data_IF_922536911658
#
_entry.id   IF_922536911658
#
_cell.length_a   1.000
_cell.length_b   1.000
_cell.length_c   1.000
_cell.angle_alpha   90.00
_cell.angle_beta   90.00
_cell.angle_gamma   90.00
#
_symmetry.space_group_name_H-M   'P 1'
#
loop_
_entity.id
_entity.type
_entity.pdbx_description
1 polymer ?
#
# COMPACT_ATOMS: atom_id res chain seq x y z
N UNK A 1 -19.94 -6.55 -13.17
CA UNK A 1 -19.20 -7.51 -12.53
C UNK A 1 -17.63 -6.76 -12.44
N UNK A 2 -17.13 -6.40 -11.20
CA UNK A 2 -15.83 -5.48 -11.31
C UNK A 2 -15.43 -6.92 -9.72
N UNK A 3 -14.45 -7.39 -10.87
CA UNK A 3 -13.67 -8.17 -10.41
C UNK A 3 -12.53 -7.91 -9.30
N UNK A 4 -12.26 -8.48 -8.27
CA UNK A 4 -11.60 -8.24 -7.18
C UNK A 4 -10.60 -6.89 -6.86
N UNK A 5 -10.89 -5.81 -6.30
CA UNK A 5 -9.49 -5.19 -6.57
C UNK A 5 -9.34 -4.72 -4.96
N UNK A 6 -7.64 -5.94 -5.26
CA UNK A 6 -6.51 -5.66 -4.28
C UNK A 6 -7.41 -5.22 -2.90
N UNK A 7 -7.54 -6.12 -1.98
CA UNK A 7 -7.63 -6.31 -0.71
C UNK A 7 -7.93 -4.80 0.06
N UNK A 8 -8.39 -3.89 -0.37
CA UNK A 8 -8.73 -2.14 0.44
C UNK A 8 -9.73 -2.77 0.84
N UNK A 9 -10.36 -2.82 2.00
CA UNK A 9 -11.34 -2.35 2.62
C UNK A 9 -11.92 -1.17 3.15
N UNK A 10 -13.41 -0.75 2.93
CA UNK A 10 -13.09 0.82 3.00
C UNK A 10 -12.94 1.53 4.83
N UNK A 11 -11.82 0.82 5.25
CA UNK A 11 -11.43 1.61 6.35
C UNK A 11 -10.01 1.43 6.29
N UNK A 12 -9.63 2.75 6.48
CA UNK A 12 -8.68 3.18 6.31
C UNK A 12 -7.24 3.05 6.91
N UNK A 13 -6.66 1.75 6.57
CA UNK A 13 -5.53 1.12 7.78
C UNK A 13 -5.81 1.05 9.00
N UNK A 14 -7.15 1.42 9.26
CA UNK A 14 -7.26 1.03 11.08
C UNK A 14 -6.84 -0.69 11.46
N UNK A 15 -6.55 -0.34 12.65
CA UNK A 15 -6.28 -1.54 13.48
C UNK A 15 -7.51 -2.66 13.31
N UNK A 16 -7.43 -3.69 13.04
CA UNK A 16 -8.94 -4.48 13.10
C UNK A 16 -9.14 -4.57 15.04
N UNK A 17 -10.48 -4.54 14.95
CA UNK A 17 -11.02 -4.52 16.09
C UNK A 17 -10.73 -6.07 16.64
N UNK A 18 -10.45 -6.71 18.31
CA UNK A 18 -10.24 -7.78 18.41
C UNK A 18 -10.75 -8.49 17.66
N UNK A 19 -12.31 -8.76 17.53
CA UNK A 19 -12.80 -9.87 17.03
C UNK A 19 -12.74 -9.46 15.42
N UNK A 20 -12.07 -8.82 14.91
CA UNK A 20 -12.17 -8.45 13.47
C UNK A 20 -10.85 -9.53 12.67
N UNK A 21 -11.71 -10.11 11.67
CA UNK A 21 -11.46 -10.94 11.24
C UNK A 21 -10.35 -10.87 9.39
N UNK A 22 -9.54 -11.12 9.41
CA UNK A 22 -8.86 -10.75 7.57
C UNK A 22 -9.51 -11.20 6.91
N UNK A 23 -9.60 -10.37 5.78
CA UNK A 23 -10.18 -10.82 4.51
C UNK A 23 -9.99 -11.78 3.97
N UNK A 24 -11.13 -12.50 3.36
CA UNK A 24 -11.18 -14.12 3.09
C UNK A 24 -9.49 -14.31 1.91
N UNK A 25 -9.88 -13.51 0.71
CA UNK A 25 -8.51 -13.26 -0.03
C UNK A 25 -7.05 -13.22 0.28
N UNK A 26 -6.87 -12.93 1.67
CA UNK A 26 -5.90 -13.22 2.55
C UNK A 26 -5.60 -13.93 3.49
N UNK A 27 -6.84 -14.67 3.45
CA UNK A 27 -6.65 -15.72 4.62
C UNK A 27 -5.66 -16.69 4.01
N UNK A 28 -4.34 -17.48 5.36
CA UNK A 28 -4.01 -18.13 5.32
C UNK A 28 -2.41 -17.84 4.46
N UNK A 29 -2.00 -16.66 4.43
CA UNK A 29 -1.03 -16.26 4.17
C UNK A 29 -0.01 -16.02 4.81
N UNK A 30 1.30 -16.53 4.68
CA UNK A 30 1.93 -16.25 6.06
C UNK A 30 2.85 -14.91 5.37
N UNK A 31 3.80 -14.02 6.58
CA UNK A 31 4.46 -13.06 6.28
C UNK A 31 5.35 -13.26 4.61
N UNK A 32 6.35 -14.24 4.43
CA UNK A 32 6.98 -14.55 3.51
C UNK A 32 5.75 -14.47 2.19
N UNK A 33 4.67 -14.71 2.15
CA UNK A 33 3.83 -14.84 1.29
C UNK A 33 2.75 -12.97 0.76
N UNK A 34 3.30 -12.46 2.40
CA UNK A 34 2.87 -10.82 1.46
C UNK A 34 4.05 -9.99 1.23
N UNK A 35 5.47 -10.18 1.40
CA UNK A 35 6.46 -9.60 0.87
C UNK A 35 6.48 -10.27 -0.58
N UNK A 36 6.06 -11.26 -1.06
CA UNK A 36 5.83 -11.93 -2.49
C UNK A 36 5.10 -10.96 -3.40
N UNK A 37 4.04 -11.29 -2.57
CA UNK A 37 2.44 -10.31 -3.61
C UNK A 37 3.46 -8.57 -3.04
N UNK A 38 3.95 -7.92 -2.16
CA UNK A 38 4.73 -6.67 -2.31
C UNK A 38 5.75 -6.41 -3.80
N UNK A 39 6.39 -7.86 -3.60
CA UNK A 39 7.51 -7.51 -4.81
C UNK A 39 7.05 -7.49 -5.83
N UNK A 40 6.13 -8.18 -6.97
CA UNK A 40 5.45 -8.63 -7.77
C UNK A 40 4.08 -7.22 -7.82
N UNK A 41 3.58 -6.78 -7.35
CA UNK A 41 2.68 -5.52 -7.55
C UNK A 41 4.23 -4.33 -7.70
N UNK A 42 4.85 -4.01 -6.98
CA UNK A 42 6.27 -2.76 -7.57
C UNK A 42 6.84 -3.25 -8.15
N UNK A 43 6.84 -4.66 -8.76
CA UNK A 43 7.78 -4.48 -10.48
C UNK A 43 6.62 -4.62 -11.14
N UNK A 44 5.12 -4.89 -11.33
CA UNK A 44 3.91 -4.84 -12.35
C UNK A 44 3.69 -3.27 -12.06
N UNK A 45 3.85 -2.48 -11.52
CA UNK A 45 3.73 -1.09 -10.96
C UNK A 45 4.66 -0.29 -12.13
N UNK A 46 6.06 -0.61 -11.70
CA UNK A 46 7.06 -0.43 -11.96
C UNK A 46 7.14 -0.07 -13.51
N UNK A 47 7.11 -1.26 -14.06
CA UNK A 47 6.77 -1.81 -15.77
C UNK A 47 5.63 -1.35 -16.27
N UNK A 48 4.82 -0.93 -16.01
CA UNK A 48 3.98 0.20 -15.99
C UNK A 48 4.04 1.36 -16.61
N UNK A 49 4.91 2.25 -15.31
CA UNK A 49 4.57 3.67 -14.83
C UNK A 49 6.15 4.11 -15.87
N UNK A 50 6.94 3.09 -16.24
CA UNK A 50 8.09 3.41 -17.34
C UNK A 50 7.61 3.32 -18.55
N UNK A 51 6.55 3.07 -19.20
CA UNK A 51 6.06 3.65 -20.47
C UNK A 51 5.49 4.45 -20.19
N UNK A 52 5.29 5.65 -19.27
CA UNK A 52 4.69 6.83 -19.53
C UNK A 52 5.41 7.56 -19.88
N UNK A 53 5.18 8.80 -20.39
CA UNK A 53 5.60 10.02 -21.04
C UNK A 53 4.85 11.04 -20.57
N UNK A 54 5.86 12.20 -20.53
CA UNK A 54 5.15 13.59 -20.33
C UNK A 54 3.62 14.01 -20.63
N UNK A 55 3.17 13.49 -22.21
CA UNK A 55 1.98 14.02 -22.67
C UNK A 55 1.08 13.07 -22.37
N UNK A 56 1.07 11.87 -21.66
CA UNK A 56 0.50 10.45 -21.38
C UNK A 56 -0.23 11.17 -19.39
N UNK A 57 0.55 11.96 -19.28
CA UNK A 57 0.35 12.28 -17.68
C UNK A 57 -1.20 13.54 -17.53
N UNK A 58 -1.87 13.59 -18.66
CA UNK A 58 -2.92 14.64 -18.97
C UNK A 58 -3.78 13.60 -19.82
N UNK A 59 -3.33 11.87 -19.70
CA UNK A 59 -4.44 11.28 -20.05
C UNK A 59 -5.42 10.09 -18.69
N UNK A 60 -6.84 9.97 -19.30
CA UNK A 60 -7.77 9.82 -18.09
C UNK A 60 -7.69 8.32 -18.56
N UNK A 61 -7.91 7.75 -16.65
CA UNK A 61 -8.23 6.11 -16.76
C UNK A 61 -9.81 6.39 -15.79
N UNK A 62 -10.41 5.39 -15.98
CA UNK A 62 -12.08 5.06 -15.24
C UNK A 62 -13.16 5.07 -16.07
N UNK A 63 -13.91 5.86 -15.52
CA UNK A 63 -15.37 5.19 -16.25
C UNK A 63 -16.18 6.26 -15.81
N UNK A 64 -17.75 6.18 -15.73
CA UNK A 64 -18.60 7.05 -15.12
C UNK A 64 -18.73 7.09 -13.67
N UNK A 65 -18.47 8.10 -13.11
CA UNK A 65 -18.21 8.67 -11.88
C UNK A 65 -17.18 8.95 -11.31
N UNK A 66 -16.17 8.45 -11.62
CA UNK A 66 -14.62 8.38 -11.10
C UNK A 66 -14.05 8.64 -12.30
N UNK A 67 -13.03 9.50 -12.72
CA UNK A 67 -12.31 9.53 -13.55
C UNK A 67 -10.88 10.00 -12.98
N UNK A 68 -9.78 9.87 -13.54
CA UNK A 68 -8.22 10.23 -12.56
C UNK A 68 -7.05 10.34 -14.14
N UNK A 69 -7.08 11.29 -13.58
CA UNK A 69 -5.82 11.69 -14.74
C UNK A 69 -3.95 10.55 -13.95
N UNK A 70 -3.35 10.22 -15.27
CA UNK A 70 -2.16 9.45 -14.33
C UNK A 70 -1.51 10.69 -13.79
N UNK A 71 -1.23 11.31 -13.97
CA UNK A 71 -1.10 12.60 -12.90
C UNK A 71 -1.48 12.63 -11.62
N UNK A 72 -2.73 12.47 -11.25
CA UNK A 72 -3.24 12.20 -10.30
C UNK A 72 -2.97 10.36 -9.37
N UNK A 73 -2.99 9.94 -10.56
CA UNK A 73 -2.39 8.40 -10.22
C UNK A 73 -1.16 8.10 -9.18
N UNK A 74 -0.06 9.31 -10.48
CA UNK A 74 1.32 9.02 -9.52
C UNK A 74 1.29 10.07 -8.14
N UNK A 75 0.49 11.06 -8.24
CA UNK A 75 0.48 11.48 -7.07
C UNK A 75 0.18 10.71 -5.94
N UNK A 76 -1.05 9.90 -6.25
CA UNK A 76 -1.49 9.52 -5.30
C UNK A 76 -1.03 8.36 -4.75
N UNK A 77 -0.21 7.68 -5.95
CA UNK A 77 0.54 6.17 -5.10
C UNK A 77 1.60 6.91 -4.52
N UNK A 78 2.33 8.25 -4.44
CA UNK A 78 3.34 8.31 -4.07
C UNK A 78 3.14 8.75 -2.33
N UNK A 79 1.83 9.78 -2.42
CA UNK A 79 0.96 9.93 -1.41
C UNK A 79 0.45 8.75 0.01
N UNK A 80 -0.44 7.51 -0.90
CA UNK A 80 -0.86 6.48 -0.15
C UNK A 80 0.59 5.48 0.68
N UNK A 81 1.72 5.58 -0.34
CA UNK A 81 3.22 5.00 -0.04
C UNK A 81 3.49 5.56 1.06
N UNK A 82 3.38 7.33 1.69
CA UNK A 82 4.07 7.64 2.57
C UNK A 82 3.24 7.88 3.62
N UNK A 83 2.17 7.82 3.28
CA UNK A 83 0.61 8.02 4.81
C UNK A 83 0.98 6.42 5.41
N UNK A 84 1.08 5.25 4.46
CA UNK A 84 0.71 3.87 5.12
C UNK A 84 2.23 3.48 5.91
N UNK A 85 3.63 3.90 5.12
CA UNK A 85 4.94 3.96 5.75
C UNK A 85 4.54 4.44 7.09
N UNK A 86 4.06 5.77 7.50
CA UNK A 86 4.14 6.37 8.46
C UNK A 86 3.20 5.90 9.48
N UNK A 87 2.49 4.86 9.43
CA UNK A 87 1.67 4.20 9.85
C UNK A 87 2.50 3.15 10.86
N UNK A 88 3.14 2.66 9.75
CA UNK A 88 4.05 1.52 9.85
C UNK A 88 5.41 1.45 10.88
N UNK A 89 5.68 2.92 10.77
CA UNK A 89 6.75 3.49 11.59
C UNK A 89 5.62 3.88 13.38
N UNK A 90 4.89 4.10 13.42
CA UNK A 90 4.18 4.83 14.21
C UNK A 90 3.52 3.26 15.37
N UNK A 91 3.48 2.15 14.51
CA UNK A 91 3.13 1.00 14.86
C UNK A 91 4.33 0.34 15.52
N UNK A 92 5.47 0.61 14.77
CA UNK A 92 6.98 -0.30 15.16
C UNK A 92 6.89 0.69 16.83
N UNK A 93 7.16 2.09 16.59
CA UNK A 93 7.45 2.79 17.74
C UNK A 93 6.54 2.22 18.87
N UNK A 94 5.46 2.10 18.63
CA UNK A 94 4.05 1.90 20.08
C UNK A 94 4.89 0.44 20.08
N UNK A 95 5.00 -0.61 19.42
CA UNK A 95 5.58 -1.91 19.85
C UNK A 95 6.97 -1.90 20.06
N UNK A 96 7.69 -1.20 19.67
CA UNK A 96 9.09 -0.89 21.02
C UNK A 96 8.67 -0.60 21.97
N UNK A 97 8.08 0.66 22.51
CA UNK A 97 8.04 1.37 23.72
C UNK A 97 7.09 0.08 24.49
N UNK A 98 6.26 -0.76 24.30
CA UNK A 98 5.77 -2.42 24.63
C UNK A 98 6.84 -3.02 25.20
N UNK A 99 7.94 -3.56 24.51
CA UNK A 99 9.02 -4.72 24.52
C UNK A 99 8.55 -5.66 23.63
N UNK A 100 7.95 -5.32 22.60
CA UNK A 100 7.27 -6.36 21.54
C UNK A 100 8.18 -6.46 20.52
N UNK A 101 9.20 -5.89 20.24
CA UNK A 101 10.10 -5.84 19.12
C UNK A 101 11.16 -5.10 19.34
N UNK A 102 12.43 -5.57 19.42
CA UNK A 102 13.58 -5.13 19.95
C UNK A 102 14.02 -4.32 17.96
N UNK A 103 13.75 -2.57 17.85
CA UNK A 103 13.70 -2.35 16.63
C UNK A 103 15.09 -1.79 16.50
N UNK A 104 16.32 -1.79 15.87
CA UNK A 104 17.15 -1.16 16.07
C UNK A 104 17.15 0.37 16.36
N UNK A 105 18.33 0.73 16.95
CA UNK A 105 18.51 2.19 17.22
C UNK A 105 18.88 2.82 15.80
N UNK A 106 18.17 3.92 15.23
CA UNK A 106 18.50 4.47 13.98
C UNK A 106 19.54 4.83 13.76
N UNK A 107 19.74 3.73 12.70
CA UNK A 107 21.94 3.85 11.97
C UNK A 107 21.62 5.42 11.69
N UNK A 108 22.48 6.46 11.98
CA UNK A 108 22.65 7.36 11.49
C UNK A 108 23.63 7.03 10.59
N UNK A 109 22.29 8.16 8.86
CA UNK A 109 23.19 7.99 7.85
C UNK A 109 22.06 8.57 7.19
N UNK A 110 22.16 9.73 6.25
CA UNK A 110 22.19 9.94 5.19
C UNK A 110 23.11 10.97 5.23
#
# INVERSE_FOLDING_TARGET
MLEEHLGVGSSAGMPLSEDGGHPDNLRGRDLGGYFDLLARDRSATHDLVENWDDASLDQTLGGPGMTFSHRWVLYHILEHFAAHFGQILSLLHSMRDRGVVDVPEKRGGL
#
